data_IF_995130744784
#
_entry.id   IF_995130744784
#
_cell.length_a   1.000
_cell.length_b   1.000
_cell.length_c   1.000
_cell.angle_alpha   90.00
_cell.angle_beta   90.00
_cell.angle_gamma   90.00
#
_symmetry.space_group_name_H-M   'P 1'
#
loop_
_entity.id
_entity.type
_entity.pdbx_description
1 polymer ?
#
# COMPACT_ATOMS: atom_id res chain seq x y z
N UNK A 1 43.85 10.12 -4.62
CA UNK A 1 43.63 9.08 -3.65
C UNK A 1 42.94 9.00 -2.61
N UNK A 2 43.03 10.56 -2.23
CA UNK A 2 41.95 10.89 -0.96
C UNK A 2 40.44 11.21 -1.40
N UNK A 3 40.34 11.55 -2.42
CA UNK A 3 39.35 12.09 -2.87
C UNK A 3 38.36 10.66 -3.10
N UNK A 4 38.77 9.78 -3.85
CA UNK A 4 37.89 8.97 -4.73
C UNK A 4 38.01 7.88 -3.07
N UNK A 5 38.46 7.58 -2.41
CA UNK A 5 38.11 7.23 -1.30
C UNK A 5 36.86 7.97 -0.39
N UNK A 6 36.91 9.36 -0.80
CA UNK A 6 35.90 10.42 -0.15
C UNK A 6 34.59 9.93 -0.77
N UNK A 7 34.74 9.81 -1.96
CA UNK A 7 33.27 9.83 -3.17
C UNK A 7 32.53 8.65 -3.31
N UNK A 8 33.90 7.24 -3.21
CA UNK A 8 32.96 6.14 -2.74
C UNK A 8 32.69 5.40 -1.55
N UNK A 9 32.30 6.31 -0.07
CA UNK A 9 32.01 6.24 0.91
C UNK A 9 30.59 6.54 0.94
N UNK A 10 30.43 8.28 0.10
CA UNK A 10 29.31 8.89 0.03
C UNK A 10 28.27 8.34 -0.93
N UNK A 11 28.91 7.40 -1.61
CA UNK A 11 27.65 6.79 -2.56
C UNK A 11 26.98 5.96 -1.50
N UNK A 12 28.50 4.96 -1.11
CA UNK A 12 28.26 3.55 -0.09
C UNK A 12 26.86 4.42 0.62
N UNK A 13 27.17 4.94 0.97
CA UNK A 13 25.87 6.08 2.38
C UNK A 13 24.82 6.53 1.52
N UNK A 14 25.08 7.17 0.08
CA UNK A 14 23.48 7.39 -0.38
C UNK A 14 22.86 6.02 -0.43
N UNK A 15 23.44 4.80 -1.18
CA UNK A 15 23.18 3.90 -1.90
C UNK A 15 22.25 2.92 -0.40
N UNK A 16 23.00 2.97 0.98
CA UNK A 16 22.40 2.27 1.79
C UNK A 16 21.19 3.34 2.27
N UNK A 17 21.27 4.53 2.53
CA UNK A 17 19.76 5.51 2.82
C UNK A 17 18.76 5.18 1.76
N UNK A 18 18.98 5.34 0.66
CA UNK A 18 18.26 5.20 -0.52
C UNK A 18 17.24 3.53 -0.26
N UNK A 19 18.06 2.61 0.06
CA UNK A 19 17.67 1.36 0.36
C UNK A 19 16.84 1.29 1.44
N UNK A 20 16.88 2.09 2.49
CA UNK A 20 16.52 2.28 3.41
C UNK A 20 15.25 2.43 3.79
N UNK A 21 15.61 3.89 2.36
CA UNK A 21 14.10 4.99 2.49
C UNK A 21 12.90 4.08 1.96
N UNK A 22 13.56 3.65 0.60
CA UNK A 22 12.57 2.24 -0.43
C UNK A 22 11.89 0.84 0.62
N UNK A 23 12.64 0.93 1.76
CA UNK A 23 12.04 -0.52 2.61
C UNK A 23 11.26 0.30 3.59
N UNK A 24 11.21 1.65 4.18
CA UNK A 24 10.41 2.43 4.98
C UNK A 24 9.35 2.62 4.46
N UNK A 25 8.92 3.20 3.21
CA UNK A 25 8.04 3.46 2.12
C UNK A 25 7.11 1.81 2.24
N UNK A 26 7.77 0.82 1.58
CA UNK A 26 7.34 0.23 1.72
C UNK A 26 6.50 -0.78 2.99
N UNK A 27 7.17 -0.48 4.17
CA UNK A 27 6.44 -1.21 5.14
C UNK A 27 5.68 -0.03 5.37
N UNK A 28 5.50 1.12 5.53
CA UNK A 28 4.38 2.58 5.70
C UNK A 28 3.30 2.32 4.74
N UNK A 29 3.19 1.83 3.48
CA UNK A 29 2.23 1.51 2.62
C UNK A 29 1.94 0.09 3.31
N UNK A 30 2.26 -1.28 3.69
CA UNK A 30 1.91 -2.34 3.92
C UNK A 30 0.78 -1.94 5.32
N UNK A 31 1.37 -1.07 6.40
CA UNK A 31 0.68 -0.58 7.41
C UNK A 31 -0.53 -0.14 7.47
N UNK A 32 -0.55 0.72 6.42
CA UNK A 32 -1.26 1.99 5.55
C UNK A 32 -2.56 0.52 5.09
N UNK A 33 -2.00 -0.19 4.39
CA UNK A 33 -2.79 -1.06 3.98
C UNK A 33 -3.40 -2.60 4.73
N UNK A 34 -2.70 -2.73 5.96
CA UNK A 34 -3.49 -3.70 6.62
C UNK A 34 -4.82 -2.87 7.61
N UNK A 35 -4.67 -2.03 7.80
CA UNK A 35 -5.55 -0.71 8.46
C UNK A 35 -6.37 -0.65 7.33
N UNK A 36 -6.78 -0.17 6.57
CA UNK A 36 -7.61 -0.35 5.54
C UNK A 36 -8.33 -1.71 5.22
N UNK A 37 -7.82 -2.60 5.09
CA UNK A 37 -8.12 -3.91 4.75
C UNK A 37 -9.50 -4.56 6.65
N UNK A 38 -8.61 -3.83 7.35
CA UNK A 38 -9.21 -3.97 9.17
C UNK A 38 -10.46 -3.15 9.36
N UNK A 39 -10.42 -2.03 8.51
CA UNK A 39 -11.91 -1.16 8.36
C UNK A 39 -12.63 -1.78 7.60
N UNK A 40 -12.17 -1.72 6.44
CA UNK A 40 -13.25 -2.73 5.40
C UNK A 40 -13.86 -3.82 5.92
N UNK A 41 -12.92 -4.87 6.35
CA UNK A 41 -13.98 -5.52 7.56
C UNK A 41 -14.97 -5.57 8.07
N UNK A 42 -14.72 -5.02 8.98
CA UNK A 42 -15.64 -3.93 9.74
C UNK A 42 -16.67 -3.55 9.43
N UNK A 43 -16.69 -2.88 7.92
CA UNK A 43 -17.75 -1.98 7.95
C UNK A 43 -18.69 -3.44 6.67
N UNK A 44 -17.87 -3.85 6.13
CA UNK A 44 -18.85 -5.23 5.51
C UNK A 44 -19.79 -5.95 6.55
N UNK A 45 -19.13 -6.66 7.54
CA UNK A 45 -19.51 -6.88 8.61
C UNK A 45 -21.08 -6.22 9.12
N UNK A 46 -20.70 -4.61 9.27
CA UNK A 46 -22.02 -4.12 9.98
C UNK A 46 -23.36 -3.91 8.59
N UNK A 47 -22.33 -3.62 7.42
CA UNK A 47 -23.16 -3.63 6.35
C UNK A 47 -24.44 -5.26 6.35
N UNK A 48 -23.49 -6.17 6.70
CA UNK A 48 -24.26 -7.68 6.14
C UNK A 48 -25.35 -7.88 7.40
N UNK A 49 -24.76 -7.48 8.67
CA UNK A 49 -25.86 -7.24 9.87
C UNK A 49 -26.90 -6.17 9.43
N UNK A 50 -26.71 -5.46 9.01
CA UNK A 50 -27.91 -4.32 8.50
C UNK A 50 -28.81 -4.92 7.20
N UNK A 51 -28.10 -5.02 6.13
CA UNK A 51 -28.54 -6.02 4.83
C UNK A 51 -29.94 -7.26 5.64
N UNK A 52 -29.31 -8.09 6.53
CA UNK A 52 -30.18 -9.07 7.24
C UNK A 52 -31.36 -8.28 7.90
N UNK A 53 -31.10 -7.42 8.53
CA UNK A 53 -32.15 -6.67 9.61
C UNK A 53 -33.83 -6.26 8.49
N UNK A 54 -32.72 -5.46 7.27
CA UNK A 54 -33.72 -4.68 6.47
C UNK A 54 -34.44 -5.91 5.48
N UNK A 55 -33.65 -7.34 5.41
CA UNK A 55 -34.42 -8.61 4.87
C UNK A 55 -35.65 -8.82 5.91
N UNK A 56 -35.59 -8.94 7.11
CA UNK A 56 -36.26 -9.15 8.40
C UNK A 56 -37.43 -8.56 7.94
N UNK A 57 -37.04 -7.08 7.63
CA UNK A 57 -38.28 -6.41 7.55
C UNK A 57 -39.34 -6.10 6.34
N UNK A 58 -38.72 -7.42 5.15
CA UNK A 58 -39.25 -7.33 3.95
C UNK A 58 -38.62 -6.39 2.83
N UNK A 59 -38.01 -6.29 3.43
CA UNK A 59 -37.36 -4.83 2.15
C UNK A 59 -36.89 -5.81 0.75
N UNK A 60 -37.17 -5.51 -0.56
CA UNK A 60 -36.56 -6.29 -1.49
C UNK A 60 -34.87 -5.94 -1.64
N UNK A 61 -34.43 -6.72 -2.31
CA UNK A 61 -33.07 -6.86 -2.13
C UNK A 61 -32.30 -6.20 -3.09
N UNK A 62 -33.24 -5.15 -4.62
CA UNK A 62 -32.85 -3.98 -4.79
C UNK A 62 -32.75 -2.96 -3.79
N UNK A 63 -32.86 -2.38 -3.24
CA UNK A 63 -33.30 -1.39 -1.99
C UNK A 63 -32.41 -1.89 -1.13
N UNK A 64 -31.55 -3.19 -0.93
CA UNK A 64 -30.71 -2.52 0.28
C UNK A 64 -29.35 -1.67 0.10
N UNK A 65 -28.94 -1.70 1.29
CA UNK A 65 -27.81 -0.94 0.89
C UNK A 65 -26.68 -1.61 0.00
N UNK A 66 -26.31 -0.81 -0.53
CA UNK A 66 -24.52 -1.26 -1.64
C UNK A 66 -23.32 -1.68 -0.69
N UNK A 67 -23.01 -2.93 -0.94
CA UNK A 67 -21.77 -3.39 -0.64
C UNK A 67 -20.72 -2.47 -0.54
N UNK A 68 -20.13 -1.99 0.60
CA UNK A 68 -18.99 -1.38 1.07
C UNK A 68 -17.91 -1.54 -0.24
N UNK A 69 -17.07 -0.42 -0.55
CA UNK A 69 -15.98 -0.75 -1.64
C UNK A 69 -14.37 -0.77 -1.12
N UNK A 70 -13.82 -2.01 -1.31
CA UNK A 70 -12.45 -1.55 -0.85
C UNK A 70 -11.39 -0.58 -1.86
N UNK A 71 -10.78 0.34 -1.20
CA UNK A 71 -10.23 0.72 -2.28
C UNK A 71 -8.58 -0.25 -2.44
N UNK A 72 -7.64 -0.07 -3.54
CA UNK A 72 -6.56 -0.75 -4.26
C UNK A 72 -5.72 -0.17 -3.62
N UNK A 73 -4.80 -1.17 -2.96
CA UNK A 73 -3.85 -0.78 -2.55
C UNK A 73 -2.69 0.15 -3.01
N UNK A 74 -2.55 0.15 -4.96
CA UNK A 74 -1.91 1.08 -5.49
C UNK A 74 -2.71 2.63 -5.27
N UNK A 75 -3.74 2.67 -4.98
CA UNK A 75 -4.19 3.66 -4.84
C UNK A 75 -4.01 4.31 -3.26
N UNK A 76 -3.39 3.79 -2.57
CA UNK A 76 -2.63 4.54 -1.55
C UNK A 76 -1.11 4.85 -1.75
N UNK A 77 -0.34 4.23 -2.71
CA UNK A 77 0.90 4.68 -3.16
C UNK A 77 0.42 6.12 -3.43
N UNK A 78 0.87 7.00 -2.96
CA UNK A 78 0.94 8.36 -3.36
C UNK A 78 2.36 8.41 -4.52
N UNK A 79 2.36 8.93 -5.63
CA UNK A 79 3.03 8.97 -6.75
C UNK A 79 3.92 9.55 -6.25
N UNK A 80 5.06 8.81 -5.54
CA UNK A 80 6.77 9.50 -5.46
C UNK A 80 7.03 8.71 -6.86
N UNK A 81 6.98 9.73 -7.60
CA UNK A 81 7.21 9.62 -9.18
C UNK A 81 8.95 9.78 -8.66
N UNK A 82 9.45 8.29 -8.73
CA UNK A 82 10.85 8.43 -9.45
C UNK A 82 11.04 6.81 -9.81
N UNK A 83 10.40 6.89 -10.87
CA UNK A 83 10.95 5.72 -12.37
C UNK A 83 12.11 5.78 -12.73
N UNK A 84 12.13 4.30 -13.01
CA UNK A 84 13.32 3.80 -13.47
C UNK A 84 14.63 3.77 -12.95
N UNK A 85 15.52 2.66 -12.26
CA UNK A 85 16.78 2.19 -12.78
C UNK A 85 16.28 0.87 -12.94
N UNK A 86 15.83 0.08 -14.08
CA UNK A 86 16.36 -1.27 -14.30
C UNK A 86 17.63 -1.41 -14.91
N UNK A 87 18.63 -1.97 -13.83
CA UNK A 87 19.94 -2.09 -14.48
C UNK A 87 20.35 -3.92 -14.30
N UNK A 88 19.85 -4.34 -15.67
CA UNK A 88 20.40 -5.96 -15.92
C UNK A 88 22.11 -5.55 -16.27
N UNK A 89 22.34 -6.66 -15.38
CA UNK A 89 23.50 -6.96 -16.20
C UNK A 89 24.53 -8.30 -15.16
N UNK A 90 23.87 -9.27 -15.63
CA UNK A 90 24.50 -10.95 -16.00
C UNK A 90 25.78 -10.54 -16.71
N UNK A 91 26.52 -11.50 -15.69
CA UNK A 91 27.84 -11.75 -16.61
C UNK A 91 28.55 -12.45 -15.53
N UNK A 92 28.69 -14.00 -15.89
CA UNK A 92 29.77 -14.78 -15.88
C UNK A 92 30.15 -15.78 -14.72
#
# INVERSE_FOLDING_TARGET
>A
MEDEKKQKEEEKQQRKALKENKKASKERLERRWKEVCATHKAAVVEWAAECERLRGMGMAVKDLPRKPKRPLKASLEEKDEEDESKSESDEE
#
